data_IF_514924777389
#
_entry.id   IF_514924777389
#
_cell.length_a   1.000
_cell.length_b   1.000
_cell.length_c   1.000
_cell.angle_alpha   90.00
_cell.angle_beta   90.00
_cell.angle_gamma   90.00
#
_symmetry.space_group_name_H-M   'P 1'
#
loop_
_entity.id
_entity.type
_entity.pdbx_description
1 polymer ?
#
# COMPACT_ATOMS: atom_id res chain seq x y z
N UNK A 1 -11.02 7.84 0.19
CA UNK A 1 -11.32 7.18 0.85
C UNK A 1 -10.61 6.59 1.85
N UNK A 2 -10.52 6.84 2.95
CA UNK A 2 -9.34 6.36 4.11
C UNK A 2 -10.03 4.96 4.70
N UNK A 3 -9.36 3.53 4.96
CA UNK A 3 -9.03 2.56 5.22
C UNK A 3 -8.12 2.38 6.84
N UNK A 4 -7.68 3.14 7.55
CA UNK A 4 -7.07 3.12 8.66
C UNK A 4 -8.14 2.48 9.73
N UNK A 5 -9.89 2.44 9.68
CA UNK A 5 -10.26 1.90 10.83
C UNK A 5 -10.47 0.66 10.12
N UNK A 6 -10.59 0.13 9.20
CA UNK A 6 -10.34 -1.34 8.55
C UNK A 6 -9.17 -1.79 9.18
N UNK A 7 -7.85 -1.06 8.66
CA UNK A 7 -6.61 -1.33 9.60
C UNK A 7 -6.25 -1.67 10.91
N UNK A 8 -7.12 -0.98 11.63
CA UNK A 8 -7.57 -0.83 13.12
C UNK A 8 -8.16 -2.55 13.98
N UNK A 9 -9.49 -2.46 12.80
CA UNK A 9 -10.16 -3.67 12.96
C UNK A 9 -9.41 -4.80 12.90
N UNK A 10 -8.53 -5.12 11.58
CA UNK A 10 -7.59 -6.27 11.31
C UNK A 10 -6.49 -6.41 12.72
N UNK A 11 -5.69 -5.31 13.02
CA UNK A 11 -4.94 -4.97 14.42
C UNK A 11 -5.53 -5.36 15.66
N UNK A 12 -7.29 -5.23 15.79
CA UNK A 12 -7.87 -5.82 16.79
C UNK A 12 -8.03 -7.34 17.32
N UNK A 13 -8.10 -7.67 15.90
CA UNK A 13 -8.39 -9.00 15.72
C UNK A 13 -6.78 -10.10 15.95
N UNK A 14 -5.74 -9.74 15.40
CA UNK A 14 -4.59 -9.92 15.37
C UNK A 14 -3.81 -10.07 17.02
N UNK A 15 -4.71 -9.23 17.91
CA UNK A 15 -4.20 -9.60 19.45
C UNK A 15 -5.37 -9.98 19.74
N UNK A 16 -6.51 -10.34 19.63
CA UNK A 16 -7.33 -11.13 20.55
C UNK A 16 -6.71 -12.38 19.48
N UNK A 17 -6.03 -12.89 18.67
CA UNK A 17 -5.99 -14.15 18.35
C UNK A 17 -6.95 -14.50 17.23
N UNK A 18 -8.18 -14.01 17.08
CA UNK A 18 -8.35 -14.29 15.85
C UNK A 18 -8.16 -14.35 14.70
N UNK A 19 -7.32 -13.79 14.43
CA UNK A 19 -6.52 -14.40 12.43
C UNK A 19 -5.27 -14.57 12.79
N UNK A 20 -4.87 -15.53 12.51
CA UNK A 20 -3.45 -16.35 12.54
C UNK A 20 -2.63 -15.07 11.46
N UNK A 21 -1.03 -15.02 11.79
CA UNK A 21 -0.47 -14.25 11.17
C UNK A 21 0.42 -14.90 9.58
N UNK A 22 0.24 -16.08 9.31
CA UNK A 22 -0.24 -16.16 8.32
C UNK A 22 -0.99 -15.45 7.03
N UNK A 23 -1.90 -15.67 7.84
CA UNK A 23 -3.42 -14.07 6.82
C UNK A 23 -2.83 -12.86 6.51
N UNK A 24 -1.97 -12.46 7.94
CA UNK A 24 -2.11 -10.88 7.84
C UNK A 24 -0.68 -10.63 6.87
N UNK A 25 0.26 -11.54 7.18
CA UNK A 25 1.50 -11.88 6.67
C UNK A 25 1.98 -12.57 5.32
N UNK A 26 0.61 -12.01 4.31
CA UNK A 26 0.51 -12.58 2.97
C UNK A 26 0.82 -11.83 1.65
N UNK A 27 1.52 -11.00 2.12
CA UNK A 27 2.06 -10.17 0.89
C UNK A 27 2.61 -10.61 -0.46
N UNK A 28 2.12 -10.55 -1.57
CA UNK A 28 2.70 -11.23 -2.65
C UNK A 28 4.55 -10.84 -2.61
N UNK A 29 5.50 -11.66 -2.88
CA UNK A 29 6.62 -11.57 -3.15
C UNK A 29 6.90 -10.37 -4.23
N UNK A 30 6.58 -9.80 -5.08
CA UNK A 30 6.42 -8.70 -5.77
C UNK A 30 5.72 -7.63 -5.09
N UNK A 31 4.71 -7.01 -4.29
CA UNK A 31 4.49 -6.31 -3.20
C UNK A 31 5.56 -5.82 -2.65
N UNK A 32 5.95 -7.02 -1.90
CA UNK A 32 7.43 -7.00 -0.93
C UNK A 32 8.56 -6.15 -1.77
N UNK A 33 8.88 -6.82 -2.90
CA UNK A 33 10.12 -6.41 -3.76
C UNK A 33 9.41 -4.86 -3.87
N UNK A 34 8.31 -4.42 -4.03
CA UNK A 34 8.42 -3.16 -4.59
C UNK A 34 8.44 -1.86 -3.68
N UNK A 35 7.75 -2.67 -2.09
CA UNK A 35 7.79 -1.76 -0.87
C UNK A 35 9.54 -1.15 -0.79
N UNK A 36 10.73 -2.08 -0.98
CA UNK A 36 12.07 -1.88 -0.88
C UNK A 36 12.51 -0.93 -2.19
N UNK A 37 11.92 -1.52 -3.43
CA UNK A 37 12.38 -0.72 -4.75
C UNK A 37 11.98 0.69 -4.99
N UNK A 38 10.35 0.41 -5.17
CA UNK A 38 9.26 1.94 -5.36
C UNK A 38 8.37 2.36 -4.15
N UNK A 39 8.91 1.70 -2.71
CA UNK A 39 8.41 2.12 -1.31
C UNK A 39 8.45 3.57 -1.11
N UNK A 40 7.72 4.20 -0.57
CA UNK A 40 7.88 5.69 0.43
C UNK A 40 7.98 4.62 1.56
N UNK A 41 9.46 5.32 2.22
CA UNK A 41 9.39 4.80 3.63
C UNK A 41 8.95 5.73 4.79
N UNK A 42 8.07 4.82 6.28
CA UNK A 42 7.61 5.76 7.12
C UNK A 42 8.68 5.30 8.47
N UNK A 43 7.72 6.17 9.50
CA UNK A 43 8.50 5.88 10.41
C UNK A 43 8.02 5.16 11.50
N UNK A 44 6.66 4.55 11.00
CA UNK A 44 5.73 3.32 11.66
C UNK A 44 6.55 1.95 11.63
N UNK A 45 6.59 1.02 12.33
CA UNK A 45 7.35 0.07 13.01
C UNK A 45 5.78 -0.99 12.60
N UNK A 46 6.37 -1.80 11.86
CA UNK A 46 5.71 -2.73 12.02
C UNK A 46 4.50 -3.49 12.95
N UNK A 47 3.38 -3.48 12.81
CA UNK A 47 2.61 -3.66 14.09
C UNK A 47 2.44 -5.30 14.13
N UNK A 48 2.85 -6.19 13.70
CA UNK A 48 2.86 -7.50 13.61
C UNK A 48 4.57 -8.23 13.54
N UNK A 49 5.45 -7.48 13.41
CA UNK A 49 6.75 -8.18 13.52
C UNK A 49 7.63 -6.92 14.68
N UNK A 50 7.06 -5.65 15.19
CA UNK A 50 8.03 -5.23 15.46
C UNK A 50 9.25 -4.81 15.20
N UNK A 51 9.83 -5.24 14.80
CA UNK A 51 11.24 -5.22 14.01
C UNK A 51 11.65 -4.26 13.01
N UNK A 52 10.61 -4.10 12.09
CA UNK A 52 11.21 -3.52 10.68
C UNK A 52 9.92 -1.98 10.79
N UNK A 53 10.39 -1.30 10.04
CA UNK A 53 9.49 -0.14 9.44
C UNK A 53 8.87 -0.73 8.64
N UNK A 54 7.67 0.42 8.29
CA UNK A 54 6.31 -0.57 6.83
C UNK A 54 6.81 0.82 5.82
N UNK A 55 6.33 0.75 4.40
CA UNK A 55 6.63 1.52 3.37
C UNK A 55 5.54 1.44 2.63
N UNK A 56 4.64 2.90 2.61
CA UNK A 56 4.19 2.64 1.77
C UNK A 56 4.02 2.61 0.05
N UNK A 57 3.40 1.54 -0.45
CA UNK A 57 3.94 1.57 -2.04
C UNK A 57 2.31 2.34 -2.40
N UNK A 58 2.67 2.78 -3.63
CA UNK A 58 1.05 3.53 -4.44
C UNK A 58 1.59 2.57 -5.36
N UNK A 59 0.10 2.38 -5.86
CA UNK A 59 -0.18 1.57 -7.68
C UNK A 59 -0.97 2.76 -8.28
N UNK A 60 -0.71 2.87 -9.47
CA UNK A 60 -2.22 3.58 -9.71
C UNK A 60 -3.01 3.17 -11.37
N UNK A 61 -4.20 3.02 -10.93
CA UNK A 61 -4.89 2.03 -12.12
C UNK A 61 -5.96 3.10 -12.75
N UNK A 62 -6.17 2.60 -14.05
CA UNK A 62 -6.43 3.67 -15.04
C UNK A 62 -6.49 3.12 -16.50
N UNK A 63 -7.24 4.27 -17.36
CA UNK A 63 -6.89 4.26 -18.93
C UNK A 63 -5.42 4.91 -19.62
N UNK A 64 -4.86 3.73 -20.23
CA UNK A 64 -3.52 4.03 -21.14
C UNK A 64 -2.16 3.32 -19.90
N UNK A 65 -2.71 2.52 -18.77
CA UNK A 65 -1.52 2.18 -17.89
C UNK A 65 -1.63 0.52 -18.03
N UNK A 66 -0.90 -0.09 -17.31
CA UNK A 66 -0.76 -1.20 -17.40
C UNK A 66 -1.97 -1.94 -16.85
N UNK A 67 -2.16 -2.91 -17.27
CA UNK A 67 -3.44 -4.23 -16.48
C UNK A 67 -2.87 -4.29 -14.97
N UNK A 68 -1.55 -4.42 -15.00
CA UNK A 68 -1.53 -4.88 -13.19
C UNK A 68 -1.11 -3.35 -12.63
N UNK A 69 -1.53 -2.10 -13.34
CA UNK A 69 -1.31 -1.42 -12.22
C UNK A 69 0.12 -0.48 -12.25
N UNK A 70 0.39 0.84 -12.49
CA UNK A 70 1.61 1.15 -12.63
C UNK A 70 1.54 1.95 -10.42
N UNK A 71 3.03 1.11 -10.37
CA UNK A 71 3.91 1.83 -9.32
C UNK A 71 4.51 3.06 -9.65
N UNK A 72 3.71 3.55 -8.54
CA UNK A 72 4.80 5.33 -8.14
C UNK A 72 6.20 4.64 -7.85
N UNK A 73 7.11 5.35 -8.74
CA UNK A 73 8.40 4.67 -7.85
C UNK A 73 8.75 6.52 -7.98
N UNK A 74 8.66 7.43 -8.17
CA UNK A 74 10.17 8.42 -8.63
C UNK A 74 9.21 9.75 -7.85
N UNK A 75 9.63 10.54 -7.47
CA UNK A 75 9.21 12.07 -7.11
C UNK A 75 8.39 12.76 -8.34
N UNK A 76 7.48 13.39 -7.31
CA UNK A 76 6.63 14.01 -8.70
C UNK A 76 5.19 12.91 -9.98
N UNK A 77 5.91 12.14 -9.88
CA UNK A 77 4.98 11.16 -10.74
C UNK A 77 3.41 10.70 -10.69
N UNK A 78 3.09 10.76 -9.30
CA UNK A 78 1.69 10.79 -9.08
C UNK A 78 1.16 11.92 -9.22
N UNK A 79 1.20 12.82 -9.23
CA UNK A 79 1.44 14.55 -9.94
C UNK A 79 1.32 14.69 -11.29
N UNK A 80 2.02 14.32 -11.63
CA UNK A 80 1.91 14.38 -13.44
C UNK A 80 1.01 13.44 -13.70
N UNK A 81 0.53 11.85 -13.31
CA UNK A 81 -0.40 11.38 -13.40
C UNK A 81 -1.70 11.73 -13.03
N UNK A 82 -2.25 13.00 -11.92
CA UNK A 82 -2.76 13.93 -11.41
C UNK A 82 -3.04 14.71 -12.78
N UNK A 83 -2.75 15.56 -12.93
CA UNK A 83 -2.28 16.54 -14.31
C UNK A 83 -2.95 16.11 -15.53
N UNK A 84 -3.32 14.35 -15.61
CA UNK A 84 -4.11 14.03 -17.00
C UNK A 84 -5.38 14.01 -16.81
N UNK A 85 -6.53 14.93 -18.00
CA UNK A 85 -7.58 14.04 -17.89
C UNK A 85 -8.44 12.74 -18.15
N UNK A 86 -7.79 12.22 -17.38
CA UNK A 86 -8.16 10.56 -17.18
C UNK A 86 -8.54 9.99 -16.06
N UNK A 87 -9.67 8.99 -15.57
CA UNK A 87 -10.70 8.32 -14.32
C UNK A 87 -9.53 7.96 -13.97
N UNK A 88 -8.61 7.92 -13.03
CA UNK A 88 -7.75 6.80 -12.58
C UNK A 88 -8.05 6.85 -11.12
N UNK A 89 -7.79 5.93 -10.19
CA UNK A 89 -7.46 5.57 -9.17
C UNK A 89 -5.92 4.89 -8.71
N UNK A 90 -5.38 5.53 -7.32
CA UNK A 90 -4.01 5.26 -6.66
C UNK A 90 -5.04 4.50 -5.33
N UNK A 91 -4.09 3.53 -5.27
CA UNK A 91 -4.32 2.63 -3.90
C UNK A 91 -3.03 2.78 -3.33
N UNK A 92 -2.65 3.07 -1.84
CA UNK A 92 -1.68 3.14 -1.45
C UNK A 92 -2.08 2.16 -0.10
N UNK A 93 -0.69 1.54 -0.19
CA UNK A 93 -0.92 -0.15 0.79
C UNK A 93 0.28 0.36 1.27
N UNK A 94 0.26 -0.21 2.67
CA UNK A 94 1.33 -0.12 3.04
C UNK A 94 1.77 -1.34 3.81
N UNK A 95 2.97 -1.38 3.60
CA UNK A 95 4.34 -3.09 3.66
C UNK A 95 5.06 -3.23 4.38
N UNK A 96 5.06 -4.07 5.22
CA UNK A 96 6.85 -4.65 5.10
C UNK A 96 7.22 -5.65 4.93
N UNK A 97 8.30 -5.69 4.63
CA UNK A 97 8.88 -5.91 3.46
C UNK A 97 9.94 -7.19 3.90
N UNK A 98 10.04 -7.81 5.34
CA UNK A 98 10.42 -8.41 6.16
C UNK A 98 9.68 -9.74 6.42
N UNK A 99 8.21 -9.16 7.19
CA UNK A 99 7.68 -10.31 7.53
C UNK A 99 6.45 -10.48 6.78
N UNK A 100 6.16 -9.43 5.81
CA UNK A 100 5.01 -9.72 4.28
C UNK A 100 3.95 -8.90 4.85
N UNK A 101 3.54 -8.49 5.71
CA UNK A 101 2.56 -7.35 6.59
C UNK A 101 2.07 -6.89 5.25
N UNK A 102 0.71 -6.34 4.82
CA UNK A 102 0.23 -5.55 4.12
C UNK A 102 -0.98 -5.00 4.58
N UNK A 103 -1.76 -3.84 4.43
CA UNK A 103 -2.95 -3.45 4.66
C UNK A 103 -3.11 -2.28 3.32
N UNK A 104 -4.22 -2.37 2.68
CA UNK A 104 -4.82 -1.23 2.00
C UNK A 104 -5.12 0.18 3.17
N UNK A 105 -4.62 1.37 3.13
CA UNK A 105 -4.68 2.86 3.82
C UNK A 105 -4.85 3.88 3.39
N UNK A 106 -5.37 3.90 1.79
CA UNK A 106 -6.37 4.85 1.12
C UNK A 106 -6.24 4.77 -0.22
N UNK A 107 -7.33 5.20 -0.45
CA UNK A 107 -7.99 4.81 -2.29
C UNK A 107 -7.52 6.75 -2.43
N UNK A 108 -6.96 7.36 -3.70
CA UNK A 108 -6.89 8.62 -4.02
C UNK A 108 -8.07 8.22 -5.75
N UNK A 109 -8.54 9.59 -6.21
CA UNK A 109 -8.92 9.81 -7.50
C UNK A 109 -7.79 10.73 -8.00
N UNK A 110 -7.76 10.28 -9.04
CA UNK A 110 -6.36 10.90 -9.93
C UNK A 110 -7.40 11.09 -11.09
N UNK A 111 -7.03 12.58 -11.92
CA UNK A 111 -7.12 12.78 -13.00
C UNK A 111 -8.47 13.53 -13.55
N UNK A 112 -8.99 13.86 -12.41
CA UNK A 112 -10.51 15.25 -12.55
C UNK A 112 -10.12 16.57 -12.39
N UNK A 113 -8.39 16.89 -12.35
CA UNK A 113 -8.26 18.68 -12.66
C UNK A 113 -8.60 19.14 -14.02
#
# INVERSE_FOLDING_TARGET
MDYRLARQTTLNGWRRGDVGRDVLCDAQPMLRRNAVACGTPTSEICPICEDHEIAHVTYVFGPRLPAHGRCISTPGELARLDARRADMTGYVVEVCAACGWNHLVRLTSLGYR
#
